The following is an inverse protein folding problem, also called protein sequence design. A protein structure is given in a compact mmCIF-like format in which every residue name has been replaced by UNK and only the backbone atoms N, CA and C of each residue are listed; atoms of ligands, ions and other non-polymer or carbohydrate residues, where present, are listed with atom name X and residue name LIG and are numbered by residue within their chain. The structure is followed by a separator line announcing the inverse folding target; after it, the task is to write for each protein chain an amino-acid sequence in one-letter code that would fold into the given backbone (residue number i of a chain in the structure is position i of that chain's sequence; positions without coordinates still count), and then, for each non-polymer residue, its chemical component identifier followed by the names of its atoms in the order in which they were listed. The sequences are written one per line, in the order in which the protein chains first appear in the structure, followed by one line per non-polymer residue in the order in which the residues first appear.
data_IF_324577223865
#
_entry.id   IF_324577223865
#
_cell.length_a   1.000
_cell.length_b   1.000
_cell.length_c   1.000
_cell.angle_alpha   90.00
_cell.angle_beta   90.00
_cell.angle_gamma   90.00
#
_symmetry.space_group_name_H-M   'P 1'
#
loop_
_entity.id
_entity.type
_entity.pdbx_description
1 polymer ?
#
# COMPACT_ATOMS: atom_id res chain seq x y z
N UNK A 1 13.29 -4.03 28.39
CA UNK A 1 12.87 -4.33 26.46
C UNK A 1 13.72 -2.51 26.50
N UNK A 2 14.93 -2.38 25.90
CA UNK A 2 15.60 -1.21 25.51
C UNK A 2 14.67 -0.79 23.97
N UNK A 3 14.46 0.29 24.06
CA UNK A 3 14.03 1.09 23.02
C UNK A 3 15.16 1.71 22.43
N UNK A 4 15.05 0.78 20.95
CA UNK A 4 16.21 0.88 20.01
C UNK A 4 16.20 2.66 19.45
N UNK A 5 17.24 3.11 19.69
CA UNK A 5 17.02 4.72 19.54
C UNK A 5 17.27 5.42 17.70
N UNK A 6 17.00 6.50 17.40
CA UNK A 6 17.33 6.42 16.08
C UNK A 6 18.92 7.49 16.15
N UNK A 7 19.51 7.35 15.50
CA UNK A 7 20.83 8.61 15.10
C UNK A 7 20.37 9.40 13.93
N UNK A 8 20.92 10.60 13.80
CA UNK A 8 20.90 11.68 12.88
C UNK A 8 22.23 12.06 11.72
N UNK A 9 22.32 11.55 11.07
CA UNK A 9 23.22 11.62 9.65
C UNK A 9 22.95 12.52 8.46
N UNK A 10 24.25 13.52 8.52
CA UNK A 10 23.46 14.28 6.74
C UNK A 10 24.18 12.89 5.73
N UNK A 11 22.96 13.07 4.32
CA UNK A 11 23.16 12.19 3.59
C UNK A 11 24.55 12.50 2.55
N UNK A 12 25.25 11.50 2.87
CA UNK A 12 26.28 11.44 1.77
C UNK A 12 26.54 12.34 0.14
N UNK A 13 25.80 11.78 -0.21
CA UNK A 13 25.00 12.29 -1.66
C UNK A 13 24.67 13.98 -1.34
N UNK A 14 23.66 14.77 -0.83
CA UNK A 14 22.71 15.71 -1.02
C UNK A 14 23.30 16.14 0.58
N UNK A 15 23.32 16.35 1.73
CA UNK A 15 23.36 16.64 2.73
C UNK A 15 22.07 17.12 4.03
N UNK A 16 21.20 16.10 3.47
CA UNK A 16 19.52 16.16 4.22
C UNK A 16 19.83 15.10 5.09
N UNK A 17 19.19 15.60 6.33
CA UNK A 17 19.28 14.75 7.26
C UNK A 17 18.51 13.46 7.42
N UNK A 18 19.58 12.14 7.61
CA UNK A 18 18.38 11.22 7.30
C UNK A 18 18.36 9.96 9.16
N UNK A 19 16.95 10.02 9.41
CA UNK A 19 17.28 9.15 10.29
C UNK A 19 17.68 7.52 10.22
N UNK A 20 18.69 7.19 11.12
CA UNK A 20 18.86 5.48 10.80
C UNK A 20 18.61 4.73 11.98
N UNK A 21 18.31 3.88 11.69
CA UNK A 21 17.52 3.14 13.16
C UNK A 21 18.70 2.73 13.27
N UNK A 22 19.59 2.11 14.82
CA UNK A 22 20.69 1.89 15.28
C UNK A 22 20.85 0.05 15.31
N UNK A 23 19.52 -0.49 15.23
CA UNK A 23 19.49 -1.62 14.98
C UNK A 23 19.87 -2.08 13.45
N UNK A 24 19.29 -1.15 13.20
CA UNK A 24 19.65 -1.78 11.28
C UNK A 24 20.82 -0.78 10.75
N UNK A 25 21.49 -0.11 11.22
CA UNK A 25 22.36 0.72 10.92
C UNK A 25 22.35 1.48 9.69
N UNK A 26 21.26 1.40 9.24
CA UNK A 26 20.78 1.63 6.98
C UNK A 26 19.87 2.60 7.32
N UNK A 27 19.89 3.48 6.09
CA UNK A 27 18.49 4.46 6.46
C UNK A 27 18.67 4.94 4.67
N UNK A 28 17.69 5.23 4.16
CA UNK A 28 17.19 5.62 2.92
C UNK A 28 17.14 7.41 2.78
N UNK A 29 18.09 8.18 2.58
CA UNK A 29 17.66 9.42 2.56
C UNK A 29 16.25 9.74 1.81
N UNK A 30 15.38 10.89 2.39
CA UNK A 30 13.97 10.86 1.73
C UNK A 30 14.63 12.17 0.55
N UNK A 31 15.04 12.83 0.58
CA UNK A 31 15.48 13.32 -0.67
C UNK A 31 16.05 13.42 -2.11
N UNK A 32 17.28 12.21 -2.11
CA UNK A 32 17.55 11.69 -2.98
C UNK A 32 17.74 10.15 -3.06
N UNK A 33 16.87 9.13 -2.12
CA UNK A 33 16.82 8.24 -2.29
C UNK A 33 17.65 7.09 -2.22
N UNK A 34 19.47 7.62 -1.91
CA UNK A 34 20.74 7.03 -1.55
C UNK A 34 20.57 6.84 -0.07
N UNK A 35 21.33 5.38 0.09
CA UNK A 35 21.58 4.49 1.34
C UNK A 35 22.51 5.53 2.02
N UNK A 36 22.09 5.27 3.37
CA UNK A 36 23.35 6.03 4.09
C UNK A 36 23.21 4.96 4.79
N UNK A 37 24.73 4.79 5.54
CA UNK A 37 25.42 3.61 6.56
C UNK A 37 25.78 4.52 7.57
N UNK A 38 25.46 3.96 9.07
CA UNK A 38 26.21 4.28 10.16
C UNK A 38 27.89 4.64 9.61
N UNK A 39 28.33 5.99 9.92
CA UNK A 39 30.16 5.29 10.03
C UNK A 39 30.34 4.71 11.28
N UNK A 40 31.21 3.66 10.98
CA UNK A 40 31.55 2.98 12.14
C UNK A 40 31.28 1.50 11.83
N UNK A 41 30.02 1.07 10.66
CA UNK A 41 29.60 -0.50 10.86
C UNK A 41 30.54 -1.14 9.36
N UNK A 42 30.94 -1.44 9.75
CA UNK A 42 32.13 -2.61 8.75
C UNK A 42 30.84 -2.83 7.55
N UNK A 43 31.30 -2.66 6.59
CA UNK A 43 30.77 -3.46 5.46
C UNK A 43 31.37 -4.56 5.16
N UNK A 44 30.67 -6.21 5.71
CA UNK A 44 31.06 -7.35 5.13
C UNK A 44 30.25 -7.68 3.93
N UNK A 45 31.48 -7.44 3.09
CA UNK A 45 30.73 -7.60 1.20
C UNK A 45 31.42 -9.27 1.51
N UNK A 46 30.34 -10.00 0.99
CA UNK A 46 30.69 -11.21 0.72
C UNK A 46 30.91 -11.40 -0.64
N UNK A 47 32.22 -11.47 -1.54
CA UNK A 47 32.61 -11.34 -2.86
C UNK A 47 31.43 -12.91 -3.83
N UNK A 48 31.88 -12.64 -4.90
CA UNK A 48 31.15 -14.01 -5.76
C UNK A 48 32.30 -14.68 -6.36
N UNK A 49 32.61 -15.84 -6.40
CA UNK A 49 33.60 -16.43 -7.02
C UNK A 49 32.87 -17.13 -8.17
N UNK A 50 33.56 -16.94 -9.08
CA UNK A 50 32.95 -17.59 -10.70
C UNK A 50 34.04 -19.37 -10.55
N UNK A 51 32.85 -19.88 -11.12
CA UNK A 51 33.67 -21.21 -11.94
C UNK A 51 32.93 -21.35 -12.78
N UNK A 52 33.41 -21.91 -14.27
CA UNK A 52 32.86 -22.25 -15.38
C UNK A 52 32.63 -23.78 -15.53
N UNK A 53 31.55 -24.58 -16.06
CA UNK A 53 31.65 -25.86 -16.38
C UNK A 53 30.08 -26.62 -16.25
N UNK A 54 29.22 -26.86 -17.00
CA UNK A 54 27.72 -27.90 -17.08
C UNK A 54 28.31 -29.38 -16.98
N UNK A 55 28.11 -30.12 -16.89
CA UNK A 55 26.31 -30.51 -16.55
C UNK A 55 25.89 -31.62 -15.96
N UNK A 56 24.86 -31.34 -15.96
CA UNK A 56 23.29 -32.35 -16.03
C UNK A 56 22.86 -33.32 -14.43
N UNK A 57 22.06 -33.72 -14.46
CA UNK A 57 21.50 -35.02 -13.61
C UNK A 57 21.06 -35.13 -12.41
N UNK A 58 19.80 -35.17 -11.73
CA UNK A 58 19.93 -36.15 -10.44
C UNK A 58 19.07 -36.08 -9.69
N UNK A 59 17.57 -36.67 -9.60
CA UNK A 59 16.27 -35.97 -8.54
C UNK A 59 17.20 -37.22 -7.44
N UNK A 60 15.94 -36.84 -6.26
CA UNK A 60 15.83 -37.23 -5.15
C UNK A 60 16.17 -36.98 -3.57
N UNK A 61 15.56 -36.47 -2.25
CA UNK A 61 15.18 -36.79 -1.54
C UNK A 61 15.85 -36.40 -0.44
N UNK A 62 15.90 -35.86 0.61
CA UNK A 62 16.53 -35.82 1.80
C UNK A 62 16.35 -34.26 2.37
N UNK A 63 16.15 -33.62 3.43
CA UNK A 63 16.30 -33.67 4.81
C UNK A 63 16.66 -33.16 5.86
N UNK A 64 16.07 -31.75 5.77
CA UNK A 64 16.64 -31.50 7.47
C UNK A 64 16.99 -29.13 6.62
N UNK A 65 16.59 -28.57 7.77
CA UNK A 65 16.65 -27.20 7.61
C UNK A 65 17.11 -26.50 9.00
N UNK A 66 17.59 -25.73 8.44
CA UNK A 66 18.56 -24.71 9.93
C UNK A 66 17.77 -23.70 9.78
N UNK A 67 16.86 -23.53 10.96
CA UNK A 67 15.89 -22.50 12.16
C UNK A 67 16.46 -21.20 11.47
N UNK A 68 16.56 -19.95 11.13
CA UNK A 68 17.58 -19.28 11.30
C UNK A 68 17.63 -17.73 10.69
N UNK A 69 16.85 -17.14 11.21
CA UNK A 69 16.41 -15.21 11.17
C UNK A 69 15.97 -15.15 9.64
N UNK A 70 14.62 -14.54 9.51
CA UNK A 70 14.55 -13.65 8.57
C UNK A 70 13.38 -12.56 9.10
N UNK A 71 13.44 -11.38 9.33
CA UNK A 71 13.02 -9.81 9.13
C UNK A 71 13.94 -9.26 8.35
N UNK A 72 13.08 -8.23 7.21
CA UNK A 72 13.27 -6.94 6.63
C UNK A 72 13.75 -7.28 5.07
N UNK A 73 12.62 -6.61 4.53
CA UNK A 73 13.49 -6.07 2.90
C UNK A 73 12.26 -7.13 1.97
N UNK A 74 10.89 -6.95 1.05
CA UNK A 74 10.81 -7.30 0.48
C UNK A 74 10.72 -8.45 -0.58
N UNK A 75 10.22 -9.65 0.04
CA UNK A 75 10.68 -11.24 -1.12
C UNK A 75 10.69 -11.97 0.07
N UNK A 76 9.85 -12.39 0.56
CA UNK A 76 9.61 -13.79 1.85
C UNK A 76 9.55 -14.70 0.92
N UNK A 77 9.74 -15.97 0.69
CA UNK A 77 9.42 -17.01 0.16
C UNK A 77 8.99 -17.12 1.31
N UNK A 78 7.68 -17.92 1.16
CA UNK A 78 6.66 -18.39 2.07
C UNK A 78 6.98 -20.29 1.86
N UNK A 79 7.20 -20.46 2.94
CA UNK A 79 7.74 -22.12 3.34
C UNK A 79 6.33 -22.61 3.26
N UNK A 80 5.30 -23.43 2.24
CA UNK A 80 4.11 -23.61 2.14
C UNK A 80 4.26 -25.36 3.07
N UNK A 81 4.20 -24.96 4.45
CA UNK A 81 4.14 -26.67 4.68
C UNK A 81 2.98 -27.23 4.90
N UNK A 82 2.73 -28.07 4.19
CA UNK A 82 1.07 -29.26 3.13
C UNK A 82 0.64 -29.66 4.97
N UNK A 83 -0.15 -29.40 5.28
CA UNK A 83 -1.19 -29.99 5.71
C UNK A 83 -3.02 -29.78 5.55
N UNK A 84 -3.81 -30.56 4.80
CA UNK A 84 -4.86 -30.27 3.63
C UNK A 84 -5.59 -29.54 3.92
N UNK A 85 -5.83 -28.65 4.67
CA UNK A 85 -6.82 -27.76 5.11
C UNK A 85 -6.12 -26.29 5.32
N UNK A 86 -4.74 -26.07 6.40
CA UNK A 86 -4.21 -24.99 6.82
C UNK A 86 -3.39 -24.58 5.35
N UNK A 87 -3.26 -25.03 4.75
CA UNK A 87 -2.58 -25.25 3.15
C UNK A 87 -3.18 -24.23 2.84
N UNK A 88 -4.24 -24.63 2.29
CA UNK A 88 -5.07 -23.38 1.41
C UNK A 88 -5.75 -22.33 2.44
N UNK A 89 -5.89 -22.24 3.37
CA UNK A 89 -5.62 -20.71 4.58
C UNK A 89 -4.74 -19.86 3.98
N UNK A 90 -3.32 -20.53 4.13
CA UNK A 90 -1.98 -19.68 4.27
C UNK A 90 -1.97 -19.51 2.74
N UNK A 91 -2.26 -20.32 1.84
CA UNK A 91 -2.08 -19.84 0.42
C UNK A 91 -2.71 -18.85 0.19
N UNK A 92 -4.07 -19.09 0.05
CA UNK A 92 -5.21 -17.88 -0.05
C UNK A 92 -4.82 -16.44 0.39
N UNK A 93 -3.91 -16.49 2.12
CA UNK A 93 -3.72 -15.37 2.66
C UNK A 93 -2.56 -14.80 2.23
N UNK A 94 -1.94 -15.80 1.63
CA UNK A 94 -0.75 -14.90 1.09
C UNK A 94 -0.78 -14.45 -0.20
N UNK A 95 -0.98 -15.14 -1.25
CA UNK A 95 -1.30 -15.15 -2.56
C UNK A 95 -2.95 -15.12 -3.19
N UNK A 96 -3.95 -14.76 -2.52
CA UNK A 96 -5.37 -14.35 -2.76
C UNK A 96 -5.83 -15.21 -3.53
N UNK A 97 -6.75 -15.11 -4.59
CA UNK A 97 -7.52 -15.98 -5.52
C UNK A 97 -6.84 -16.65 -6.44
N UNK A 98 -5.29 -16.62 -6.29
CA UNK A 98 -4.64 -17.08 -7.92
C UNK A 98 -4.10 -16.33 -9.07
N UNK A 99 -3.53 -15.98 -9.75
CA UNK A 99 -2.83 -15.53 -10.81
C UNK A 99 -2.41 -14.20 -11.04
N UNK A 100 -2.24 -14.07 -12.42
CA UNK A 100 -1.58 -13.10 -12.22
C UNK A 100 -1.82 -11.31 -12.19
N UNK A 101 -1.85 -10.51 -11.23
CA UNK A 101 -2.41 -9.31 -10.90
C UNK A 101 -3.06 -9.68 -9.85
N UNK A 102 -3.08 -10.39 -8.86
CA UNK A 102 -3.59 -10.90 -7.65
C UNK A 102 -2.74 -11.00 -6.81
N UNK A 103 -2.85 -10.63 -5.37
CA UNK A 103 -2.33 -11.04 -4.10
C UNK A 103 -3.05 -10.76 -2.99
N UNK A 104 -2.47 -11.50 -2.37
CA UNK A 104 -3.31 -12.09 -0.58
C UNK A 104 -2.85 -10.84 0.34
N UNK A 105 -3.43 -10.45 2.01
CA UNK A 105 -3.92 -9.85 2.52
C UNK A 105 -2.42 -10.27 3.30
N UNK A 106 -1.62 -10.92 3.23
CA UNK A 106 -0.73 -11.49 4.08
C UNK A 106 0.54 -10.69 3.83
N UNK A 107 0.60 -10.64 2.04
CA UNK A 107 2.11 -10.19 1.69
C UNK A 107 1.81 -8.81 1.77
N UNK A 108 0.38 -7.99 2.01
CA UNK A 108 0.05 -6.19 2.20
C UNK A 108 0.32 -6.15 3.43
N UNK A 109 0.80 -7.14 4.55
CA UNK A 109 0.24 -7.18 6.17
C UNK A 109 -0.51 -6.13 6.55
N UNK A 110 -1.83 -6.77 5.76
CA UNK A 110 -3.41 -5.99 6.01
C UNK A 110 -4.23 -7.26 6.94
N UNK A 111 -4.69 -6.91 8.03
CA UNK A 111 -5.77 -8.07 8.82
C UNK A 111 -6.69 -7.67 8.17
N UNK A 112 -7.53 -8.81 7.58
CA UNK A 112 -8.77 -9.46 7.04
C UNK A 112 -9.48 -8.99 7.77
N UNK A 113 -9.77 -9.36 9.03
CA UNK A 113 -10.63 -9.12 10.09
C UNK A 113 -10.83 -7.20 10.32
N UNK A 114 -9.96 -6.61 10.15
CA UNK A 114 -9.55 -5.06 10.61
C UNK A 114 -8.93 -4.57 9.70
N UNK A 115 -9.44 -4.94 8.28
CA UNK A 115 -9.52 -3.93 7.57
C UNK A 115 -9.23 -2.48 7.07
N UNK A 116 -7.90 -1.86 7.82
CA UNK A 116 -7.81 -0.58 7.72
C UNK A 116 -7.33 0.26 6.57
N UNK A 117 -8.28 1.01 6.34
CA UNK A 117 -8.62 1.46 4.95
C UNK A 117 -6.97 2.26 4.80
N UNK A 118 -6.26 3.35 5.85
CA UNK A 118 -5.56 4.10 5.19
C UNK A 118 -4.33 3.07 5.12
N UNK A 119 -4.13 2.19 5.45
CA UNK A 119 -3.28 0.88 4.85
C UNK A 119 -3.29 -0.14 3.97
N UNK A 120 -4.81 0.03 3.34
CA UNK A 120 -5.35 -0.30 2.10
C UNK A 120 -4.13 0.31 1.15
N UNK A 121 -4.28 1.88 1.28
CA UNK A 121 -3.65 2.88 0.15
C UNK A 121 -2.19 2.67 0.28
N UNK A 122 -1.38 2.70 1.43
CA UNK A 122 0.24 2.48 1.79
C UNK A 122 0.69 1.18 1.47
N UNK A 123 -0.13 -0.16 1.46
CA UNK A 123 0.39 -1.45 0.91
C UNK A 123 0.48 -1.85 -0.44
N UNK A 124 -0.69 -1.11 -1.54
CA UNK A 124 -0.31 -1.46 -2.62
C UNK A 124 0.54 -0.33 -3.53
N UNK A 125 0.82 0.79 -2.71
CA UNK A 125 2.02 2.20 -2.78
C UNK A 125 3.38 1.18 -3.83
N UNK A 126 3.91 0.14 -3.25
CA UNK A 126 5.34 -0.68 -3.67
C UNK A 126 4.75 -1.30 -5.05
N UNK A 127 3.54 -1.57 -5.37
CA UNK A 127 2.77 -2.47 -6.39
C UNK A 127 2.60 -1.28 -7.74
N UNK A 128 2.45 -0.47 -7.26
CA UNK A 128 2.11 0.63 -8.24
C UNK A 128 3.54 1.09 -8.66
N UNK A 129 4.29 1.49 -7.81
CA UNK A 129 5.77 2.15 -8.18
C UNK A 129 6.39 0.96 -8.98
N UNK A 130 6.44 0.00 -8.75
CA UNK A 130 6.96 -0.96 -9.54
C UNK A 130 6.07 -1.18 -10.89
N UNK A 131 4.85 -0.76 -10.83
CA UNK A 131 4.16 -0.87 -12.00
C UNK A 131 4.54 0.37 -13.12
N UNK A 132 4.84 1.70 -12.41
CA UNK A 132 4.81 3.04 -13.43
C UNK A 132 6.08 3.45 -11.57
N UNK A 133 7.14 4.25 -12.33
CA UNK A 133 8.08 4.46 -11.15
C UNK A 133 7.71 6.24 -10.45
N UNK A 134 6.67 7.03 -11.77
CA UNK A 134 5.94 8.36 -11.08
C UNK A 134 4.57 7.91 -10.27
N UNK A 135 3.94 6.55 -10.16
CA UNK A 135 2.74 6.14 -9.96
C UNK A 135 2.48 6.97 -8.33
N UNK A 136 1.39 7.69 -8.21
CA UNK A 136 0.64 8.36 -7.24
C UNK A 136 -0.43 7.80 -6.49
N UNK A 137 -0.74 7.88 -5.89
CA UNK A 137 -1.95 7.88 -5.05
C UNK A 137 -3.09 8.94 -5.82
N UNK A 138 -4.18 8.13 -6.15
CA UNK A 138 -4.86 9.26 -7.07
C UNK A 138 -6.56 9.46 -6.09
N UNK A 139 -7.13 8.41 -5.68
CA UNK A 139 -8.70 8.39 -5.85
C UNK A 139 -8.69 6.77 -4.62
N UNK A 140 -9.83 6.88 -3.39
CA UNK A 140 -10.44 5.56 -3.32
C UNK A 140 -12.08 5.47 -3.04
N UNK A 141 -12.44 4.23 -2.84
CA UNK A 141 -13.96 4.24 -2.80
C UNK A 141 -13.69 3.20 -2.30
N UNK A 142 -14.03 3.30 -0.77
CA UNK A 142 -14.63 2.56 0.52
C UNK A 142 -15.99 2.13 0.37
N UNK A 143 -16.90 0.99 -0.03
CA UNK A 143 -18.03 0.93 0.05
C UNK A 143 -19.09 0.96 1.50
N UNK A 144 -18.02 0.57 2.52
CA UNK A 144 -18.65 0.29 3.75
C UNK A 144 -17.68 0.33 4.91
N UNK A 145 -17.93 1.41 5.61
CA UNK A 145 -16.62 1.49 6.71
C UNK A 145 -17.15 1.80 7.80
N UNK A 146 -17.07 0.45 8.81
CA UNK A 146 -17.43 0.93 10.48
C UNK A 146 -16.79 2.53 11.23
N UNK A 147 -17.26 1.92 12.51
CA UNK A 147 -16.83 3.71 12.90
C UNK A 147 -15.44 3.32 13.18
N UNK A 148 -15.04 2.52 13.71
CA UNK A 148 -13.42 2.24 14.44
C UNK A 148 -13.06 1.83 12.94
N UNK A 149 -13.03 2.35 11.77
CA UNK A 149 -12.55 2.64 10.52
C UNK A 149 -11.82 1.71 9.83
N UNK A 150 -12.59 0.18 10.42
CA UNK A 150 -12.46 -0.89 9.30
C UNK A 150 -13.19 -1.08 8.52
N UNK A 151 -12.87 -1.50 7.03
CA UNK A 151 -13.62 -1.55 6.04
C UNK A 151 -14.34 -2.63 5.38
N UNK A 152 -15.36 -2.96 5.34
CA UNK A 152 -16.02 -4.14 5.01
C UNK A 152 -15.32 -4.55 3.68
N UNK A 153 -14.85 -5.69 3.52
CA UNK A 153 -14.33 -6.71 2.37
C UNK A 153 -15.30 -7.43 1.72
N UNK A 154 -15.84 -7.36 2.11
CA UNK A 154 -17.22 -8.46 1.14
C UNK A 154 -18.22 -7.49 0.42
N UNK A 155 -18.07 -5.73 0.86
CA UNK A 155 -18.83 -4.99 -0.08
C UNK A 155 -17.94 -4.58 -0.81
N UNK A 156 -16.94 -4.57 -0.78
CA UNK A 156 -15.52 -4.13 -1.56
C UNK A 156 -14.54 -3.10 -1.80
N UNK A 157 -13.81 -2.44 -1.99
CA UNK A 157 -13.23 -1.22 -1.72
C UNK A 157 -11.77 -1.54 -2.97
N UNK A 158 -11.71 -0.14 -3.60
CA UNK A 158 -10.87 0.49 -4.52
C UNK A 158 -9.78 1.51 -4.22
N UNK A 159 -8.74 1.43 -4.00
CA UNK A 159 -8.11 2.51 -4.15
C UNK A 159 -7.34 2.28 -5.62
N UNK A 160 -7.12 3.92 -6.40
CA UNK A 160 -6.12 3.92 -7.68
C UNK A 160 -5.29 4.65 -7.59
N UNK A 161 -4.15 4.58 -8.30
CA UNK A 161 -3.09 4.83 -8.51
C UNK A 161 -2.89 5.43 -9.80
N UNK A 162 -2.07 6.46 -10.19
CA UNK A 162 -2.57 7.22 -11.73
C UNK A 162 -0.79 7.61 -11.90
N UNK A 163 -0.10 7.39 -12.96
CA UNK A 163 0.91 7.52 -13.45
C UNK A 163 0.88 8.94 -14.15
N UNK A 164 1.36 10.51 -13.72
CA UNK A 164 0.48 11.81 -13.93
C UNK A 164 2.04 12.31 -15.42
N UNK A 165 2.74 11.30 -16.10
CA UNK A 165 3.68 11.94 -16.87
C UNK A 165 2.72 11.06 -18.05
N UNK A 166 2.10 9.82 -17.94
CA UNK A 166 1.31 9.02 -18.81
C UNK A 166 0.14 9.55 -18.78
N UNK A 167 -0.31 9.68 -17.89
CA UNK A 167 -2.13 10.30 -18.22
C UNK A 167 -2.41 11.51 -18.67
N UNK A 168 -0.98 12.36 -18.73
CA UNK A 168 -1.11 13.66 -19.48
C UNK A 168 -0.82 13.48 -20.82
N UNK A 169 0.12 12.78 -21.31
CA UNK A 169 0.43 12.07 -22.15
C UNK A 169 -0.62 12.61 -23.82
N UNK A 170 -0.17 13.65 -24.52
CA UNK A 170 -0.58 13.31 -25.92
C UNK A 170 -0.43 11.89 -26.73
N UNK A 171 0.17 10.62 -26.41
CA UNK A 171 -0.13 9.09 -26.51
C UNK A 171 -0.90 8.59 -26.29
N UNK A 172 -2.33 8.37 -27.01
CA UNK A 172 -3.14 7.71 -26.60
C UNK A 172 -2.79 6.38 -25.91
N UNK A 173 -1.81 5.85 -26.42
CA UNK A 173 -1.54 4.35 -26.15
C UNK A 173 -0.51 4.69 -24.49
N UNK A 174 0.03 5.89 -24.56
CA UNK A 174 0.64 6.41 -22.82
C UNK A 174 -0.62 6.09 -21.77
N UNK A 175 -1.62 7.09 -22.48
CA UNK A 175 -2.37 6.99 -21.42
C UNK A 175 -3.47 5.78 -20.83
N UNK A 176 -3.62 4.81 -21.72
CA UNK A 176 -4.32 3.63 -21.79
C UNK A 176 -3.58 2.34 -20.80
N UNK A 177 -2.07 2.62 -20.02
CA UNK A 177 -1.43 2.50 -19.03
C UNK A 177 -1.17 2.93 -18.58
N UNK A 178 -2.22 3.94 -18.08
CA UNK A 178 -1.89 5.08 -16.87
C UNK A 178 -2.73 5.82 -15.23
N UNK A 179 -3.52 4.64 -15.51
CA UNK A 179 -4.51 3.97 -13.96
C UNK A 179 -4.55 2.66 -14.16
N UNK A 180 -4.24 2.28 -12.64
CA UNK A 180 -4.32 1.30 -12.15
C UNK A 180 -4.93 1.14 -10.85
N UNK A 181 -5.86 0.24 -10.94
CA UNK A 181 -6.82 0.34 -9.59
C UNK A 181 -6.63 -1.46 -8.75
N UNK A 182 -6.65 -1.03 -7.31
CA UNK A 182 -6.53 -2.14 -6.73
C UNK A 182 -7.84 -2.39 -5.67
N UNK A 183 -8.48 -3.64 -6.31
CA UNK A 183 -9.86 -3.91 -5.97
C UNK A 183 -9.62 -4.88 -4.97
N UNK A 184 -10.11 -4.30 -3.57
CA UNK A 184 -9.79 -5.02 -2.26
C UNK A 184 -11.43 -6.37 -1.96
N UNK A 185 -10.89 -7.44 -2.04
CA UNK A 185 -12.21 -8.13 -1.44
C UNK A 185 -12.01 -9.05 -0.52
N UNK A 186 -13.06 -9.91 -0.17
CA UNK A 186 -12.96 -11.25 0.63
C UNK A 186 -11.69 -11.88 -0.10
N UNK A 187 -11.31 -12.24 -1.02
CA UNK A 187 -9.85 -13.07 -1.61
C UNK A 187 -8.91 -11.81 -1.37
N UNK A 188 -8.60 -11.43 -1.69
CA UNK A 188 -7.71 -10.58 -1.32
C UNK A 188 -7.74 -8.91 -2.59
N UNK A 189 -6.44 -8.78 -3.49
CA UNK A 189 -6.94 -7.52 -4.03
C UNK A 189 -6.16 -7.45 -5.20
N UNK A 190 -7.38 -7.74 -6.31
CA UNK A 190 -7.19 -7.85 -7.96
C UNK A 190 -7.20 -6.53 -8.22
N UNK A 191 -5.81 -6.17 -9.27
CA UNK A 191 -5.28 -5.44 -9.56
C UNK A 191 -4.33 -5.45 -11.47
N UNK A 192 -5.75 -6.75 -11.73
CA UNK A 192 -5.23 -7.01 -13.24
C UNK A 192 -5.73 -6.71 -14.41
N UNK A 193 -6.55 -5.86 -14.28
CA UNK A 193 -7.76 -5.07 -15.01
C UNK A 193 -6.83 -4.22 -14.82
N UNK A 194 -6.56 -3.51 -17.08
CA UNK A 194 -6.23 -2.18 -17.29
C UNK A 194 -6.97 -1.06 -16.94
N UNK A 195 -6.45 -0.45 -16.90
CA UNK A 195 -7.74 1.01 -16.20
C UNK A 195 -6.60 2.12 -17.63
N UNK A 196 -8.04 2.86 -18.62
CA UNK A 196 -7.49 3.90 -19.57
C UNK A 196 -7.83 5.42 -19.24
N UNK A 197 -7.81 6.23 -19.43
CA UNK A 197 -7.64 8.01 -19.57
C UNK A 197 -8.07 7.38 -21.27
N UNK A 198 -9.40 7.87 -21.02
CA UNK A 198 -9.53 8.11 -23.01
C UNK A 198 -9.38 9.00 -23.63
N UNK A 199 -9.08 10.59 -22.39
CA UNK A 199 -8.88 11.98 -22.82
C UNK A 199 -7.47 12.16 -22.27
N UNK A 200 -7.16 13.12 -22.45
CA UNK A 200 -5.86 13.58 -22.10
C UNK A 200 -5.68 14.39 -20.53
N UNK A 201 -5.34 14.28 -19.36
CA UNK A 201 -5.84 14.89 -18.08
C UNK A 201 -4.38 16.22 -18.64
N UNK A 202 -5.54 16.95 -17.87
CA UNK A 202 -4.56 18.11 -17.50
C UNK A 202 -4.18 18.83 -16.59
N UNK A 203 -3.22 19.38 -15.96
CA UNK A 203 -2.58 20.22 -15.26
C UNK A 203 -2.41 18.87 -13.67
N UNK A 204 -2.08 17.89 -13.65
CA UNK A 204 -2.33 16.55 -13.07
C UNK A 204 -1.56 16.87 -11.95
N UNK A 205 -2.13 17.65 -10.63
CA UNK A 205 -0.93 17.60 -9.71
C UNK A 205 -1.57 16.33 -8.64
N UNK A 206 -0.90 15.29 -8.14
CA UNK A 206 -1.32 14.51 -7.06
C UNK A 206 -1.54 15.35 -5.87
N UNK A 207 -2.56 14.48 -5.35
CA UNK A 207 -2.89 14.63 -4.14
C UNK A 207 -2.28 14.55 -3.08
N UNK A 208 -2.35 15.42 -1.74
CA UNK A 208 -1.45 15.16 -0.42
C UNK A 208 -1.71 13.66 -0.14
N UNK A 209 -0.89 12.90 0.37
CA UNK A 209 -1.44 12.25 1.84
C UNK A 209 -2.16 12.68 2.40
N UNK A 210 -3.04 12.08 3.00
CA UNK A 210 -4.20 12.34 4.06
C UNK A 210 -3.52 12.62 5.70
N UNK A 211 -3.75 13.25 6.26
CA UNK A 211 -3.17 13.52 7.68
C UNK A 211 -4.53 13.21 8.55
N UNK A 212 -5.62 13.74 7.76
CA UNK A 212 -6.88 13.09 8.54
C UNK A 212 -7.30 11.52 8.14
N UNK A 213 -6.89 10.45 8.95
CA UNK A 213 -6.98 9.26 8.24
C UNK A 213 -8.25 8.84 8.18
N UNK A 214 -8.88 7.12 7.97
CA UNK A 214 -9.94 7.06 7.64
C UNK A 214 -10.87 6.51 8.85
N UNK A 215 -10.03 6.31 9.95
CA UNK A 215 -10.29 6.31 11.43
C UNK A 215 -10.73 7.36 12.30
N UNK A 216 -9.73 8.94 12.04
CA UNK A 216 -10.47 9.44 12.83
C UNK A 216 -11.38 10.44 12.10
N UNK A 217 -11.54 10.65 10.94
CA UNK A 217 -13.32 10.67 10.44
C UNK A 217 -14.33 9.97 10.23
N UNK A 218 -13.80 8.63 10.79
CA UNK A 218 -15.07 7.34 11.04
C UNK A 218 -15.21 8.26 12.66
N UNK A 219 -14.84 8.46 13.30
CA UNK A 219 -14.61 8.44 14.90
C UNK A 219 -15.36 9.80 15.10
N UNK A 220 -15.08 10.94 14.53
CA UNK A 220 -15.62 11.97 14.19
C UNK A 220 -17.49 12.16 13.76
N UNK A 221 -17.83 10.75 13.20
CA UNK A 221 -19.31 10.63 12.68
C UNK A 221 -19.84 9.64 14.04
N UNK A 222 -19.60 8.93 14.82
CA UNK A 222 -20.01 8.56 16.50
C UNK A 222 -21.18 9.25 16.83
N UNK A 223 -20.51 10.83 16.51
CA UNK A 223 -21.87 11.87 17.09
C UNK A 223 -22.70 12.40 15.75
N UNK A 224 -23.20 11.56 15.02
CA UNK A 224 -23.67 11.52 13.68
C UNK A 224 -24.63 10.46 13.85
N UNK A 225 -24.07 9.08 15.01
CA UNK A 225 -24.81 7.80 15.25
C UNK A 225 -24.33 6.91 14.40
N UNK A 226 -22.77 6.79 14.03
CA UNK A 226 -22.04 5.95 13.53
C UNK A 226 -21.23 5.11 14.47
N UNK A 227 -22.28 4.11 14.85
CA UNK A 227 -22.34 3.26 16.16
C UNK A 227 -22.54 1.76 15.33
N UNK A 228 -21.96 0.57 16.60
CA UNK A 228 -22.56 -0.88 16.42
C UNK A 228 -21.99 -1.87 14.51
N UNK A 229 -22.75 -1.88 14.29
CA UNK A 229 -22.74 -2.56 13.40
C UNK A 229 -23.19 -1.18 11.90
N UNK A 230 -23.82 -0.23 11.92
CA UNK A 230 -23.52 0.94 11.03
C UNK A 230 -22.69 0.98 10.31
N UNK A 231 -22.51 1.75 9.00
CA UNK A 231 -21.58 1.71 8.18
C UNK A 231 -21.86 2.63 7.42
N UNK A 232 -20.32 3.64 6.82
CA UNK A 232 -20.77 4.78 5.93
C UNK A 232 -19.72 4.05 4.96
N UNK A 233 -20.15 4.73 3.35
CA UNK A 233 -19.05 4.95 2.34
C UNK A 233 -18.32 6.01 3.01
N UNK A 234 -16.97 5.59 2.19
CA UNK A 234 -16.23 6.96 2.21
C UNK A 234 -15.55 7.12 0.98
N UNK A 235 -15.24 8.20 0.28
CA UNK A 235 -14.39 8.30 -0.91
C UNK A 235 -13.81 9.46 -1.18
N UNK A 236 -12.86 8.95 -2.07
CA UNK A 236 -12.22 10.75 -2.81
C UNK A 236 -12.06 10.09 -4.00
N UNK A 237 -11.97 11.54 -4.90
CA UNK A 237 -11.22 11.49 -6.16
C UNK A 237 -11.40 12.94 -6.52
N UNK A 238 -10.43 13.26 -6.72
CA UNK A 238 -9.83 14.75 -7.22
C UNK A 238 -10.67 15.55 -8.11
N UNK A 239 -11.26 14.17 -8.90
CA UNK A 239 -11.99 14.91 -10.30
C UNK A 239 -13.29 15.27 -10.24
N UNK A 240 -13.86 14.59 -9.19
CA UNK A 240 -15.30 15.41 -8.55
C UNK A 240 -15.63 15.45 -7.50
N UNK A 241 -14.34 16.50 -6.84
CA UNK A 241 -14.08 17.42 -5.62
C UNK A 241 -14.68 18.76 -6.24
N UNK A 242 -16.19 19.35 -5.86
CA UNK A 242 -16.51 20.83 -6.04
C UNK A 242 -16.23 21.45 -4.87
N UNK A 243 -15.59 21.56 -4.08
CA UNK A 243 -14.22 21.53 -2.71
C UNK A 243 -13.18 21.86 -3.11
N UNK A 244 -12.55 23.29 -3.19
CA UNK A 244 -11.16 23.58 -3.37
C UNK A 244 -10.21 22.92 -2.50
N UNK A 245 -10.50 21.36 -1.93
CA UNK A 245 -9.90 21.56 -0.89
C UNK A 245 -9.86 19.71 -1.10
N UNK A 246 -8.82 18.77 -0.57
CA UNK A 246 -9.15 17.42 -0.75
C UNK A 246 -9.73 16.86 0.43
N UNK A 247 -10.77 16.33 0.22
CA UNK A 247 -11.98 16.15 1.21
C UNK A 247 -12.07 14.62 1.04
N UNK A 248 -12.57 14.17 1.82
CA UNK A 248 -13.47 12.54 2.26
C UNK A 248 -14.69 13.09 1.73
N UNK A 249 -15.27 12.35 1.01
CA UNK A 249 -16.59 12.46 1.01
C UNK A 249 -17.44 11.17 1.68
N UNK A 250 -17.98 11.55 2.44
CA UNK A 250 -19.06 10.71 3.62
C UNK A 250 -20.59 10.76 3.43
N UNK A 251 -21.03 8.71 2.92
CA UNK A 251 -22.59 9.02 2.58
C UNK A 251 -22.42 7.92 3.64
N UNK A 252 -24.07 7.66 4.09
CA UNK A 252 -24.36 7.14 4.88
C UNK A 252 -25.99 6.99 5.14
N UNK A 253 -26.53 5.73 4.84
CA UNK A 253 -28.29 6.18 4.68
C UNK A 253 -28.81 5.81 6.34
N UNK A 254 -27.90 4.88 6.99
CA UNK A 254 -28.03 4.84 8.55
C UNK A 254 -27.08 5.16 8.76
N UNK A 255 -26.53 6.27 10.12
CA UNK A 255 -27.08 7.15 9.87
C UNK A 255 -27.04 8.00 8.53
N UNK A 256 -28.13 8.72 8.54
CA UNK A 256 -28.04 9.76 7.48
C UNK A 256 -27.16 10.87 7.15
N UNK A 257 -26.18 10.56 6.56
CA UNK A 257 -24.78 11.48 5.75
C UNK A 257 -24.28 11.80 4.85
N UNK A 258 -24.44 12.62 4.14
CA UNK A 258 -23.57 13.10 3.44
C UNK A 258 -23.12 14.27 3.25
N UNK A 259 -22.10 14.13 3.79
CA UNK A 259 -21.14 15.09 4.05
C UNK A 259 -19.43 15.00 4.04
N UNK A 260 -18.44 16.41 3.58
CA UNK A 260 -17.76 16.40 3.52
C UNK A 260 -16.41 17.12 4.54
N UNK A 261 -15.05 16.06 4.37
CA UNK A 261 -14.26 16.06 5.54
C UNK A 261 -13.15 16.55 5.19
N UNK A 262 -12.03 17.31 5.42
CA UNK A 262 -10.63 17.71 4.84
C UNK A 262 -10.37 17.06 5.37
N UNK A 263 -8.74 16.03 4.18
CA UNK A 263 -8.15 15.02 4.83
C UNK A 263 -6.77 15.81 5.22
N UNK A 264 -7.03 17.61 5.91
CA UNK A 264 -5.62 17.93 6.46
C UNK A 264 -5.92 17.97 8.13
N UNK A 265 -6.99 17.82 8.35
CA UNK A 265 -7.50 18.07 10.04
C UNK A 265 -9.10 17.87 10.40
N UNK A 266 -9.48 16.53 9.60
CA UNK A 266 -10.94 15.83 9.63
C UNK A 266 -12.12 17.32 9.72
N UNK A 267 -11.76 18.34 10.11
CA UNK A 267 -12.90 19.44 9.68
C UNK A 267 -13.99 18.86 8.73
N UNK A 268 -14.62 19.24 9.11
CA UNK A 268 -16.57 19.62 8.00
C UNK A 268 -16.20 20.12 7.32
N UNK A 269 -16.27 20.42 6.11
CA UNK A 269 -16.24 21.08 4.87
C UNK A 269 -17.84 21.13 4.32
N UNK A 270 -18.17 22.57 4.22
CA UNK A 270 -19.76 23.02 3.71
C UNK A 270 -19.23 22.40 2.29
N UNK A 271 -20.61 22.28 1.53
CA UNK A 271 -20.67 21.97 0.37
C UNK A 271 -20.55 23.11 -0.11
#
# INVERSE_FOLDING_TARGET
MQQAGFTQQPCSKCGTVVWIPQATGMGICPSCHTQNTLAGGAPQAAAPQQYPGMPNMGAASGGGFPVGRMIAGVGGAIVIGVLSIGGWYVKSYFFGGGGKGKIGYGQLGIDKSKADGDKMITSVSGLATKWKKDAVWWSVNYQAVRADGTVLLDKGAVVEYVSPSKVQSVSKKLREDSIKKFQFSTVGVDFSKKWNATNQWKNVVPPPPPTCTLKQVTASLASKGLTGDKTVRVTFDPQFQNVNVPTWHVIGDDPKIDAYYSMADCSEVPK
#
